data_IF_257543937187
#
_entry.id   IF_257543937187
#
_cell.length_a   1.000
_cell.length_b   1.000
_cell.length_c   1.000
_cell.angle_alpha   90.00
_cell.angle_beta   90.00
_cell.angle_gamma   90.00
#
_symmetry.space_group_name_H-M   'P 1'
#
loop_
_entity.id
_entity.type
_entity.pdbx_description
1 polymer ?
#
# COMPACT_ATOMS: atom_id res chain seq x y z
N UNK A 1 18.86 28.00 -3.45
CA UNK A 1 18.07 27.11 -4.60
C UNK A 1 18.79 26.19 -4.06
N UNK A 2 17.94 25.11 -4.67
CA UNK A 2 19.10 23.53 -4.63
C UNK A 2 19.84 22.90 -5.83
N UNK A 3 20.36 22.68 -5.93
CA UNK A 3 21.49 22.32 -6.76
C UNK A 3 20.94 21.04 -8.23
N UNK A 4 19.94 20.51 -7.95
CA UNK A 4 18.70 19.50 -8.35
C UNK A 4 17.70 20.29 -8.71
N UNK A 5 17.66 19.82 -9.87
CA UNK A 5 16.13 19.50 -10.51
C UNK A 5 15.29 18.53 -10.07
N UNK A 6 13.48 18.60 -10.02
CA UNK A 6 12.84 17.73 -9.85
C UNK A 6 11.84 17.61 -10.85
N UNK A 7 13.10 16.31 -11.74
CA UNK A 7 12.21 15.53 -12.90
C UNK A 7 11.55 14.21 -12.94
N UNK A 8 11.07 13.76 -13.59
CA UNK A 8 10.15 12.64 -13.53
C UNK A 8 8.91 12.46 -14.91
N UNK A 9 8.52 10.96 -14.94
CA UNK A 9 7.52 10.40 -15.56
C UNK A 9 6.12 11.41 -14.69
N UNK A 10 5.97 11.90 -16.31
CA UNK A 10 4.97 12.95 -15.99
C UNK A 10 3.43 12.58 -16.91
N UNK A 11 2.01 12.18 -16.15
CA UNK A 11 1.01 12.04 -16.91
C UNK A 11 0.05 13.46 -16.98
N UNK A 12 0.30 13.49 -18.66
CA UNK A 12 -0.56 14.78 -19.00
C UNK A 12 -2.05 14.34 -19.35
N UNK A 13 -2.79 13.77 -19.61
CA UNK A 13 -3.78 12.86 -19.41
C UNK A 13 -4.51 11.38 -18.99
N UNK A 14 -5.69 11.19 -19.05
CA UNK A 14 -6.03 9.69 -18.82
C UNK A 14 -5.24 8.72 -19.81
N UNK A 15 -4.56 9.07 -21.19
CA UNK A 15 -4.37 8.34 -22.00
C UNK A 15 -2.33 7.96 -21.48
N UNK A 16 -1.93 8.57 -20.23
CA UNK A 16 -0.98 8.29 -19.84
C UNK A 16 -0.72 7.08 -19.21
N UNK A 17 -1.89 6.37 -18.61
CA UNK A 17 -1.95 4.87 -18.16
C UNK A 17 -1.42 3.95 -19.68
N UNK A 18 -1.70 4.50 -20.63
CA UNK A 18 -1.68 3.29 -22.20
C UNK A 18 0.24 3.66 -22.25
N UNK A 19 0.95 3.77 -21.08
CA UNK A 19 2.38 3.96 -21.56
C UNK A 19 2.81 5.30 -22.48
N UNK A 20 1.95 6.29 -22.13
CA UNK A 20 2.19 7.57 -22.50
C UNK A 20 2.81 8.65 -21.52
N UNK A 21 3.37 8.17 -20.32
CA UNK A 21 3.95 9.04 -19.56
C UNK A 21 5.20 10.08 -20.32
N UNK A 22 5.56 10.80 -20.29
CA UNK A 22 6.80 11.65 -20.93
C UNK A 22 7.84 12.12 -19.31
N UNK A 23 9.18 11.97 -19.56
CA UNK A 23 10.15 12.09 -18.71
C UNK A 23 10.17 14.05 -19.13
N UNK A 24 9.77 14.83 -17.84
CA UNK A 24 10.13 16.18 -17.84
C UNK A 24 10.20 16.71 -16.48
N UNK A 25 10.45 18.23 -16.03
CA UNK A 25 10.75 18.75 -15.17
C UNK A 25 9.11 19.16 -14.24
N UNK A 26 9.29 19.20 -13.20
CA UNK A 26 8.36 19.75 -12.59
C UNK A 26 8.51 21.06 -10.89
N UNK A 27 7.89 21.65 -10.71
CA UNK A 27 7.71 22.14 -9.73
C UNK A 27 7.08 22.05 -8.53
N UNK A 28 7.91 21.14 -7.69
CA UNK A 28 7.52 20.67 -6.38
C UNK A 28 6.64 21.53 -5.49
N UNK A 29 6.18 21.32 -4.35
CA UNK A 29 5.44 21.79 -3.29
C UNK A 29 6.95 23.03 -3.13
N UNK A 30 5.60 24.41 -2.37
CA UNK A 30 6.73 25.40 -2.09
C UNK A 30 7.44 24.44 -0.35
N UNK A 31 8.99 24.47 -0.34
CA UNK A 31 9.91 24.42 0.91
C UNK A 31 9.24 24.68 1.83
N UNK A 32 8.70 24.25 3.03
CA UNK A 32 8.92 24.79 4.39
C UNK A 32 10.20 23.97 5.39
N UNK A 33 10.24 24.58 6.51
CA UNK A 33 10.87 23.84 7.40
C UNK A 33 10.83 22.55 8.11
N UNK A 34 9.52 22.36 7.62
CA UNK A 34 8.83 21.04 8.41
C UNK A 34 9.33 19.97 6.95
N UNK A 35 9.77 20.28 5.77
CA UNK A 35 10.00 19.56 4.61
C UNK A 35 11.54 18.27 4.77
N UNK A 36 11.20 17.47 3.90
CA UNK A 36 12.58 16.73 3.54
C UNK A 36 12.76 16.57 2.05
N UNK A 37 13.66 17.24 1.08
CA UNK A 37 13.71 16.71 -0.20
C UNK A 37 14.58 15.10 0.08
N UNK A 38 13.85 14.16 -0.84
CA UNK A 38 14.69 12.86 -0.85
C UNK A 38 14.85 12.62 -2.47
N UNK A 39 16.38 12.44 -2.69
CA UNK A 39 16.83 11.80 -4.14
C UNK A 39 16.24 10.20 -4.08
N UNK A 40 15.40 9.95 -5.07
CA UNK A 40 14.91 8.65 -5.30
C UNK A 40 15.47 7.85 -6.03
N UNK A 41 16.01 6.64 -4.95
CA UNK A 41 16.77 5.31 -5.91
C UNK A 41 15.47 4.39 -5.90
N UNK A 42 14.69 3.98 -5.38
CA UNK A 42 13.71 2.88 -6.16
C UNK A 42 12.28 3.62 -5.53
N UNK A 43 11.43 3.14 -5.92
CA UNK A 43 9.94 3.25 -6.35
C UNK A 43 8.64 2.04 -6.51
N UNK A 44 8.39 1.21 -5.79
CA UNK A 44 7.06 0.37 -5.89
C UNK A 44 5.96 0.72 -6.98
N UNK A 45 5.96 0.09 -7.96
CA UNK A 45 4.62 0.19 -8.83
C UNK A 45 2.81 -0.26 -8.33
N UNK A 46 2.62 0.70 -7.78
CA UNK A 46 1.07 -0.01 -7.15
C UNK A 46 0.00 0.04 -8.27
N UNK A 47 -1.26 -0.40 -7.94
CA UNK A 47 -2.26 -0.21 -8.54
C UNK A 47 -2.96 1.12 -8.70
N UNK A 48 -2.98 2.08 -7.82
CA UNK A 48 -3.59 3.35 -7.37
C UNK A 48 -2.88 4.32 -8.52
N UNK A 49 -1.48 3.81 -8.68
CA UNK A 49 -0.57 4.83 -9.73
C UNK A 49 -1.28 4.51 -11.29
N UNK A 50 -1.79 3.68 -11.69
CA UNK A 50 -2.74 3.41 -12.71
C UNK A 50 -4.40 3.88 -12.39
N UNK A 51 -4.47 3.84 -11.48
CA UNK A 51 -6.63 4.38 -11.14
C UNK A 51 -6.12 6.41 -11.38
N UNK A 52 -5.02 6.36 -10.77
CA UNK A 52 -4.98 7.96 -10.63
C UNK A 52 -4.39 8.28 -12.00
N UNK A 53 -3.45 7.76 -12.87
CA UNK A 53 -3.13 8.40 -14.27
C UNK A 53 -4.54 7.79 -15.08
N UNK A 54 -5.55 6.87 -15.13
CA UNK A 54 -6.70 6.93 -15.82
C UNK A 54 -7.42 7.79 -14.94
N UNK A 55 -7.84 8.95 -14.12
CA UNK A 55 -8.59 8.99 -13.82
C UNK A 55 -9.70 8.26 -12.88
N UNK A 56 -9.63 7.22 -12.83
CA UNK A 56 -10.52 6.41 -12.45
C UNK A 56 -10.97 6.01 -11.06
N UNK A 57 -11.07 6.97 -10.28
CA UNK A 57 -10.96 6.57 -8.66
C UNK A 57 -11.87 8.43 -8.52
N UNK A 58 -10.96 9.24 -8.83
CA UNK A 58 -11.16 10.81 -9.03
C UNK A 58 -10.60 11.67 -9.99
N UNK A 59 -11.39 12.55 -10.60
CA UNK A 59 -10.06 13.77 -11.10
C UNK A 59 -8.83 13.69 -10.83
N UNK A 60 -7.93 13.58 -11.68
CA UNK A 60 -7.08 13.99 -11.84
C UNK A 60 -6.37 15.55 -12.16
N UNK A 61 -5.34 15.99 -11.29
CA UNK A 61 -4.88 17.18 -11.71
C UNK A 61 -3.75 17.17 -12.21
N UNK A 62 -3.92 17.06 -13.56
CA UNK A 62 -2.89 16.78 -14.65
C UNK A 62 -1.92 18.03 -14.75
N UNK A 63 -0.53 18.19 -15.11
CA UNK A 63 0.22 16.72 -15.17
C UNK A 63 0.52 15.95 -14.10
N UNK A 64 0.58 14.66 -13.55
CA UNK A 64 0.72 14.15 -12.41
C UNK A 64 1.77 13.22 -12.39
N UNK A 65 2.76 12.67 -11.63
CA UNK A 65 3.94 12.35 -11.69
C UNK A 65 3.31 11.08 -10.55
N UNK A 66 3.24 9.88 -10.49
CA UNK A 66 2.62 8.99 -9.77
C UNK A 66 3.61 8.15 -8.68
N UNK A 67 3.16 7.23 -8.30
CA UNK A 67 4.32 6.64 -7.06
C UNK A 67 4.72 7.29 -5.57
N UNK A 68 3.63 5.88 -5.13
CA UNK A 68 3.80 6.77 -3.45
C UNK A 68 4.44 5.15 -2.63
N UNK A 69 5.39 4.39 -3.19
CA UNK A 69 6.19 3.55 -2.46
C UNK A 69 7.49 3.55 -2.67
N UNK A 70 7.69 5.46 -1.91
CA UNK A 70 8.90 5.56 -2.69
C UNK A 70 10.45 5.43 -1.68
N UNK A 71 11.47 4.83 -1.74
CA UNK A 71 12.62 4.62 -0.81
C UNK A 71 13.90 5.63 -1.48
N UNK A 72 14.44 6.52 -0.92
CA UNK A 72 15.64 7.21 -0.91
C UNK A 72 16.99 7.57 -0.11
N UNK A 73 17.40 8.37 -0.31
CA UNK A 73 18.23 9.59 0.65
C UNK A 73 17.76 10.59 0.69
N UNK A 74 17.64 11.01 2.09
CA UNK A 74 17.39 12.15 2.41
C UNK A 74 18.62 13.49 1.86
N UNK A 75 18.19 14.39 1.24
CA UNK A 75 19.28 15.15 0.85
C UNK A 75 19.67 16.75 1.43
N UNK A 76 18.07 17.04 1.58
CA UNK A 76 17.98 18.11 2.32
C UNK A 76 16.62 18.09 3.59
N UNK A 77 17.10 18.54 4.39
CA UNK A 77 16.62 17.86 5.78
C UNK A 77 15.69 19.74 6.58
N UNK A 78 14.30 20.45 6.30
CA UNK A 78 14.13 21.26 7.44
C UNK A 78 14.69 21.04 8.56
N UNK A 79 14.53 22.70 9.52
CA UNK A 79 14.97 22.91 10.89
C UNK A 79 13.95 21.94 11.61
N UNK A 80 12.64 22.16 11.78
CA UNK A 80 11.99 21.55 12.49
C UNK A 80 11.55 20.20 12.30
N UNK A 81 12.31 19.39 11.20
CA UNK A 81 12.42 17.79 11.39
C UNK A 81 13.31 17.36 12.13
N UNK A 82 12.60 16.56 12.88
CA UNK A 82 13.57 16.25 14.28
C UNK A 82 14.00 14.51 14.20
N UNK A 83 13.64 13.56 13.17
CA UNK A 83 14.03 12.25 13.40
C UNK A 83 14.67 11.47 12.35
N UNK A 84 14.68 12.91 11.27
CA UNK A 84 15.47 12.73 10.22
C UNK A 84 16.52 13.64 9.94
N UNK A 85 17.88 12.74 9.12
CA UNK A 85 19.05 13.47 8.83
C UNK A 85 19.55 13.19 7.58
N UNK A 86 20.36 14.62 7.15
CA UNK A 86 20.80 14.23 5.76
C UNK A 86 21.69 12.95 5.39
N UNK A 87 21.20 12.45 4.72
CA UNK A 87 22.23 11.27 4.31
C UNK A 87 21.02 9.69 4.88
N UNK A 88 20.41 9.96 5.98
CA UNK A 88 19.64 8.83 5.86
C UNK A 88 18.92 7.90 5.40
N UNK A 89 18.57 6.91 5.24
CA UNK A 89 17.67 5.94 3.97
C UNK A 89 16.30 6.07 4.20
N UNK A 90 15.24 6.33 4.17
CA UNK A 90 14.03 6.93 3.88
C UNK A 90 13.25 6.52 3.01
N UNK A 91 11.65 6.14 3.36
CA UNK A 91 10.58 6.13 2.63
C UNK A 91 9.41 6.90 3.04
N UNK A 92 8.75 6.90 1.88
CA UNK A 92 7.54 7.59 1.92
C UNK A 92 6.45 6.56 1.14
N UNK A 93 5.64 6.53 2.00
CA UNK A 93 4.03 5.71 1.61
C UNK A 93 3.00 6.47 0.74
N UNK A 94 1.52 6.39 0.80
CA UNK A 94 0.72 6.84 -0.13
C UNK A 94 0.12 8.39 0.79
N UNK A 95 0.82 8.66 1.85
CA UNK A 95 0.25 10.04 2.25
C UNK A 95 1.41 10.60 2.19
N UNK A 96 1.58 11.98 2.27
CA UNK A 96 2.48 13.28 2.39
C UNK A 96 2.48 14.56 3.42
N UNK A 97 0.47 14.29 3.51
CA UNK A 97 0.06 15.24 4.52
C UNK A 97 -0.81 14.80 5.58
N UNK A 98 -0.74 15.54 6.45
CA UNK A 98 -2.37 15.87 7.34
C UNK A 98 -2.37 16.90 7.61
N UNK A 99 -3.22 17.16 8.93
CA UNK A 99 -2.90 18.81 9.51
C UNK A 99 -2.44 19.01 10.60
N UNK A 100 -2.21 17.95 11.11
CA UNK A 100 -0.93 17.64 12.26
C UNK A 100 -1.74 18.69 13.42
N UNK A 101 -2.94 19.06 13.55
CA UNK A 101 -3.16 19.78 14.61
C UNK A 101 -3.64 19.03 16.07
N UNK A 102 -3.17 19.98 16.76
CA UNK A 102 -3.12 19.12 18.44
C UNK A 102 -4.61 18.59 18.76
N UNK A 103 -5.94 19.47 18.57
CA UNK A 103 -7.05 19.33 18.62
C UNK A 103 -7.90 18.51 17.25
N UNK A 104 -6.88 17.85 16.55
CA UNK A 104 -7.65 16.66 15.40
C UNK A 104 -7.32 15.57 16.13
N UNK A 105 -8.61 14.78 16.50
CA UNK A 105 -8.93 13.62 16.89
C UNK A 105 -7.87 12.49 16.64
N UNK A 106 -8.24 12.91 15.23
CA UNK A 106 -7.26 11.76 14.49
C UNK A 106 -5.52 11.91 14.66
N UNK A 107 -5.08 13.01 13.64
CA UNK A 107 -3.64 13.42 14.38
C UNK A 107 -2.90 13.52 15.90
N UNK A 108 -4.00 13.61 16.78
CA UNK A 108 -3.49 13.33 18.14
C UNK A 108 -3.37 11.95 18.46
N UNK A 109 -4.18 11.00 17.98
CA UNK A 109 -4.03 10.03 18.58
C UNK A 109 -3.29 8.99 17.05
N UNK A 110 -2.46 8.82 16.47
CA UNK A 110 -1.17 9.00 15.47
C UNK A 110 -2.43 7.72 14.65
N UNK A 111 -2.96 8.41 13.85
CA UNK A 111 -4.31 8.28 12.66
C UNK A 111 -4.34 9.32 11.91
N UNK A 112 -3.47 9.71 11.62
CA UNK A 112 -3.47 10.54 10.49
C UNK A 112 -3.74 10.58 9.07
N UNK A 113 -3.77 9.06 8.69
CA UNK A 113 -4.58 8.21 7.48
C UNK A 113 -5.47 8.75 7.16
N UNK A 114 -6.28 8.66 8.11
CA UNK A 114 -7.31 9.26 8.40
C UNK A 114 -7.89 10.69 8.66
N UNK A 115 -7.42 11.32 8.76
CA UNK A 115 -7.28 12.53 8.86
C UNK A 115 -8.13 13.78 7.59
N UNK A 116 -8.82 13.95 8.77
CA UNK A 116 -10.21 14.88 7.47
C UNK A 116 -10.30 16.16 7.51
N UNK A 117 -9.30 16.89 7.92
CA UNK A 117 -9.10 18.06 8.02
C UNK A 117 -8.16 18.80 6.84
N UNK A 118 -7.28 17.97 5.87
CA UNK A 118 -5.91 18.20 5.64
C UNK A 118 -4.97 17.10 5.10
N UNK A 119 -5.92 15.78 4.58
CA UNK A 119 -5.35 15.02 4.28
C UNK A 119 -4.18 15.30 2.71
N UNK A 120 -3.51 14.91 2.48
CA UNK A 120 -2.56 14.60 0.79
C UNK A 120 -1.98 14.07 1.00
N UNK A 121 -2.41 13.34 0.26
CA UNK A 121 -1.57 12.15 -1.15
C UNK A 121 -0.21 12.31 -1.50
N UNK A 122 0.40 11.42 -1.79
CA UNK A 122 1.77 11.56 -1.94
C UNK A 122 1.73 11.86 -3.64
N UNK A 123 0.99 11.74 -4.30
CA UNK A 123 0.70 12.53 -5.74
C UNK A 123 -0.76 12.89 -5.85
N UNK A 124 -1.23 13.37 -6.66
CA UNK A 124 -2.27 13.60 -7.67
C UNK A 124 -3.30 14.63 -6.35
N UNK A 125 -2.79 15.03 -5.54
CA UNK A 125 -3.27 16.07 -4.90
C UNK A 125 -3.16 17.55 -4.75
N UNK A 126 -3.62 18.34 -4.72
CA UNK A 126 -2.99 19.91 -4.38
C UNK A 126 -3.32 20.54 -3.06
N UNK A 127 -1.87 20.61 -2.35
CA UNK A 127 -1.95 21.29 -1.28
C UNK A 127 -2.53 22.35 -0.87
N UNK A 128 -3.37 23.08 0.83
CA UNK A 128 -4.04 24.15 1.13
C UNK A 128 -2.80 25.28 0.69
N UNK A 129 -4.01 26.20 0.79
CA UNK A 129 -3.51 27.56 0.31
C UNK A 129 -2.87 27.47 -1.08
N UNK A 130 -1.25 28.08 -1.38
CA UNK A 130 -0.48 28.04 -2.26
C UNK A 130 1.17 27.31 -2.35
N UNK A 131 0.60 26.45 -1.51
CA UNK A 131 1.71 25.62 -1.34
C UNK A 131 2.10 24.40 -2.60
N UNK A 132 1.30 24.44 -3.79
CA UNK A 132 1.71 23.81 -5.12
C UNK A 132 0.89 22.56 -4.63
N UNK A 133 1.71 21.18 -5.90
CA UNK A 133 0.75 19.97 -5.92
C UNK A 133 2.02 18.90 -5.66
N UNK A 134 1.23 17.74 -5.30
CA UNK A 134 1.63 16.77 -4.56
C UNK A 134 2.44 15.82 -5.59
N UNK A 135 4.03 15.57 -5.94
CA UNK A 135 4.38 14.70 -7.09
C UNK A 135 5.01 13.50 -6.48
N UNK A 136 4.89 12.11 -7.48
CA UNK A 136 5.21 11.04 -6.61
C UNK A 136 6.90 10.87 -6.82
N UNK A 137 6.93 9.00 -6.71
CA UNK A 137 8.35 8.82 -6.78
C UNK A 137 8.74 8.36 -8.20
N UNK A 138 8.00 8.34 -9.06
CA UNK A 138 8.18 8.15 -10.92
C UNK A 138 9.25 9.08 -11.18
N UNK A 139 10.31 9.64 -10.42
CA UNK A 139 11.53 10.76 -10.31
C UNK A 139 11.96 10.60 -9.48
N UNK A 140 13.32 11.65 -10.07
CA UNK A 140 14.74 11.58 -9.61
C UNK A 140 14.44 12.18 -8.12
N UNK A 141 13.60 13.32 -7.70
CA UNK A 141 13.70 13.66 -6.18
C UNK A 141 12.16 13.64 -5.63
N UNK A 142 11.84 14.10 -4.45
CA UNK A 142 10.80 14.01 -3.98
C UNK A 142 10.89 15.18 -2.88
N UNK A 143 9.49 15.67 -3.23
CA UNK A 143 9.41 16.72 -1.40
C UNK A 143 8.47 16.56 -0.82
N UNK A 144 8.45 15.79 0.50
CA UNK A 144 7.30 15.56 1.45
C UNK A 144 7.76 16.10 3.08
N UNK A 145 6.73 16.23 3.51
CA UNK A 145 6.76 16.67 5.13
C UNK A 145 7.46 15.56 5.62
N UNK A 146 8.41 16.09 6.33
CA UNK A 146 9.23 15.36 7.26
C UNK A 146 8.17 13.92 8.57
N UNK A 147 7.26 14.31 8.87
CA UNK A 147 6.32 13.50 9.50
C UNK A 147 6.11 12.58 8.79
N UNK A 148 5.83 12.40 7.34
CA UNK A 148 5.71 11.52 6.54
C UNK A 148 6.42 10.53 6.03
N UNK A 149 8.02 10.81 6.35
CA UNK A 149 9.13 10.51 6.11
C UNK A 149 9.18 9.59 7.20
N UNK A 150 9.26 8.12 6.82
CA UNK A 150 10.09 7.02 7.90
C UNK A 150 11.37 6.61 7.11
N UNK A 151 12.05 6.16 8.39
CA UNK A 151 13.91 5.61 8.38
C UNK A 151 13.48 3.89 7.54
N UNK A 152 14.11 3.58 6.66
CA UNK A 152 13.86 2.36 6.38
C UNK A 152 15.26 1.46 7.48
N UNK A 153 14.74 0.61 7.57
CA UNK A 153 15.80 -0.40 8.81
C UNK A 153 16.84 -0.71 8.01
N UNK A 154 18.22 -0.88 8.40
CA UNK A 154 19.57 -0.92 7.76
C UNK A 154 19.43 -2.57 7.49
N UNK A 155 18.55 -3.72 7.82
CA UNK A 155 18.41 -5.09 7.43
C UNK A 155 17.73 -5.00 6.53
N UNK A 156 17.15 -4.34 5.94
CA UNK A 156 16.09 -4.34 5.33
C UNK A 156 16.37 -3.88 3.81
N UNK A 157 16.06 -4.45 3.02
CA UNK A 157 16.60 -3.75 1.17
C UNK A 157 15.79 -2.96 0.97
N UNK A 158 16.15 -1.75 -0.14
CA UNK A 158 15.49 -0.85 -0.41
C UNK A 158 14.28 -1.42 -1.68
N UNK A 159 14.59 -2.55 -2.39
CA UNK A 159 13.51 -3.34 -3.27
C UNK A 159 12.40 -3.90 -2.44
N UNK A 160 12.95 -4.72 -1.09
CA UNK A 160 11.95 -5.38 -0.53
C UNK A 160 11.31 -4.22 0.53
N UNK A 161 12.11 -2.90 0.78
CA UNK A 161 11.43 -1.98 1.50
C UNK A 161 9.99 -0.97 0.79
N UNK A 162 10.35 -1.02 -0.41
CA UNK A 162 9.02 0.37 -1.01
C UNK A 162 8.05 -0.09 -1.44
N UNK A 163 8.06 -1.81 -1.90
CA UNK A 163 6.15 -1.47 -1.67
C UNK A 163 5.45 -2.17 -0.61
N UNK A 164 6.30 -2.22 0.86
CA UNK A 164 5.78 -2.40 1.91
C UNK A 164 4.97 -0.87 2.52
N UNK A 165 5.61 0.16 1.99
CA UNK A 165 5.21 1.52 2.16
C UNK A 165 3.66 1.56 1.66
N UNK A 166 3.27 0.97 1.02
CA UNK A 166 1.76 1.00 0.42
C UNK A 166 1.18 -0.56 0.48
N UNK A 167 1.29 -1.85 -0.37
CA UNK A 167 0.98 -2.63 -0.43
C UNK A 167 1.14 -3.36 1.15
N UNK A 168 2.05 -3.15 1.67
CA UNK A 168 2.85 -3.83 2.93
C UNK A 168 1.78 -3.38 4.12
N UNK A 169 1.38 -1.95 4.15
CA UNK A 169 1.36 -1.31 5.45
C UNK A 169 -0.37 -1.56 5.15
N UNK A 170 -1.02 -1.47 4.28
CA UNK A 170 -1.88 -1.72 3.85
C UNK A 170 -2.75 -3.19 4.09
N UNK A 171 -2.16 -3.95 4.47
CA UNK A 171 -2.47 -5.50 5.48
C UNK A 171 -2.37 -5.32 6.26
N UNK A 172 -1.06 -5.01 6.72
CA UNK A 172 0.09 -4.81 8.23
C UNK A 172 -1.07 -3.93 8.88
N UNK A 173 -1.80 -3.17 8.68
CA UNK A 173 -1.88 -1.99 9.44
C UNK A 173 -3.95 -3.31 10.12
N UNK A 174 -4.52 -3.76 9.15
CA UNK A 174 -5.64 -4.36 10.14
C UNK A 174 -5.69 -5.81 10.54
N UNK A 175 -4.53 -6.27 9.77
CA UNK A 175 -4.02 -7.52 10.96
C UNK A 175 -3.31 -7.35 12.55
N UNK A 176 -2.74 -6.10 12.27
CA UNK A 176 -1.86 -5.69 14.17
C UNK A 176 -3.35 -5.17 14.79
N UNK A 177 -3.95 -4.39 13.77
CA UNK A 177 -5.19 -3.61 14.69
C UNK A 177 -6.22 -4.64 14.76
N UNK A 178 -6.62 -5.80 14.28
CA UNK A 178 -7.29 -6.60 14.62
C UNK A 178 -6.78 -7.93 15.51
N UNK A 179 -5.90 -7.71 16.06
CA UNK A 179 -5.68 -8.91 16.89
C UNK A 179 -4.88 -10.48 16.31
N UNK A 180 -4.83 -9.99 15.26
CA UNK A 180 -3.46 -11.36 14.05
C UNK A 180 -2.46 -11.81 15.06
N UNK A 181 -2.14 -12.67 15.56
CA UNK A 181 -1.77 -13.52 16.44
C UNK A 181 -1.31 -14.42 16.97
N UNK A 182 -0.52 -14.79 17.89
CA UNK A 182 -1.07 -16.43 19.08
C UNK A 182 -2.94 -16.76 19.11
N UNK A 183 -2.79 -18.19 18.48
CA UNK A 183 -4.29 -18.63 18.86
C UNK A 183 -5.10 -17.74 17.48
N UNK A 184 -4.98 -17.02 16.54
CA UNK A 184 -5.64 -16.97 15.62
C UNK A 184 -6.09 -17.97 14.57
N UNK A 185 -6.47 -17.73 13.68
CA UNK A 185 -6.22 -18.48 12.49
C UNK A 185 -7.03 -17.44 11.61
N UNK A 186 -5.90 -17.06 9.97
CA UNK A 186 -6.08 -15.67 9.45
C UNK A 186 -6.81 -16.08 8.18
N UNK A 187 -7.36 -15.18 7.17
CA UNK A 187 -7.88 -15.56 6.08
C UNK A 187 -7.14 -14.15 5.13
N UNK A 188 -6.04 -14.39 4.10
CA UNK A 188 -6.11 -13.79 3.29
C UNK A 188 -6.58 -13.63 1.77
N UNK A 189 -7.74 -12.75 1.61
CA UNK A 189 -8.60 -13.13 0.26
C UNK A 189 -7.81 -12.64 -0.87
N UNK A 190 -7.58 -12.82 -1.56
CA UNK A 190 -6.82 -12.10 -3.26
C UNK A 190 -5.42 -12.17 -2.98
N UNK A 191 -4.77 -13.24 -3.17
CA UNK A 191 -3.03 -13.36 -3.24
C UNK A 191 -2.85 -12.72 -4.34
N UNK A 192 -2.24 -11.74 -4.53
CA UNK A 192 -1.80 -10.86 -5.28
C UNK A 192 -0.82 -10.20 -4.51
N UNK A 193 -0.75 -8.79 -5.45
CA UNK A 193 0.53 -7.66 -4.83
C UNK A 193 0.20 -7.15 -3.29
N UNK A 194 -0.87 -7.47 -3.17
CA UNK A 194 -1.25 -7.11 -1.68
C UNK A 194 -1.27 -8.14 -0.62
N UNK A 195 -2.15 -9.39 -1.23
CA UNK A 195 -2.46 -10.62 -0.36
C UNK A 195 -1.00 -11.25 -0.03
N UNK A 196 0.48 -11.04 -1.24
CA UNK A 196 1.42 -11.90 -0.34
C UNK A 196 2.21 -11.47 0.83
N UNK A 197 2.03 -9.97 1.21
CA UNK A 197 2.52 -9.58 2.07
C UNK A 197 1.30 -9.49 3.78
N UNK A 198 0.13 -9.84 3.48
CA UNK A 198 -1.25 -10.66 4.35
C UNK A 198 -0.76 -11.69 5.06
N UNK A 199 -0.11 -12.59 4.14
CA UNK A 199 0.08 -14.50 4.25
C UNK A 199 1.72 -13.61 5.25
N UNK A 200 2.59 -12.96 4.67
CA UNK A 200 3.78 -12.77 5.39
C UNK A 200 3.82 -11.87 6.55
N UNK A 201 2.77 -10.97 6.58
CA UNK A 201 2.91 -10.45 8.08
C UNK A 201 2.18 -10.97 8.72
N UNK A 202 0.91 -12.08 8.46
CA UNK A 202 -0.09 -12.45 9.01
C UNK A 202 1.05 -14.00 9.79
N UNK A 203 1.94 -14.26 9.33
CA UNK A 203 3.00 -15.36 9.74
C UNK A 203 4.00 -14.69 10.63
N UNK A 204 4.00 -13.43 10.21
CA UNK A 204 5.20 -12.68 11.54
C UNK A 204 4.79 -12.59 12.53
N UNK A 205 3.47 -11.74 12.65
CA UNK A 205 3.03 -11.57 13.92
C UNK A 205 2.37 -12.64 15.05
N UNK A 206 2.82 -14.15 14.09
CA UNK A 206 2.33 -15.46 15.08
C UNK A 206 0.96 -15.33 14.84
N UNK A 207 0.59 -15.83 13.82
CA UNK A 207 -1.27 -16.75 13.61
C UNK A 207 -0.43 -17.94 13.69
N UNK A 208 -1.72 -18.83 13.84
CA UNK A 208 -1.15 -20.34 14.50
C UNK A 208 -1.45 -20.70 13.30
N UNK A 209 -2.56 -20.20 12.44
CA UNK A 209 -2.73 -20.61 10.98
C UNK A 209 -3.28 -19.51 10.09
N UNK A 210 -2.31 -19.86 8.40
CA UNK A 210 -2.80 -18.60 7.45
C UNK A 210 -3.32 -19.36 6.08
N UNK A 211 -4.45 -19.14 6.30
CA UNK A 211 -5.23 -19.20 5.05
C UNK A 211 -4.81 -18.85 3.98
N UNK A 212 -4.42 -18.76 2.62
CA UNK A 212 -4.37 -17.95 1.18
C UNK A 212 -6.00 -18.59 1.00
N UNK A 213 -6.48 -17.42 0.27
CA UNK A 213 -7.62 -17.48 -0.52
C UNK A 213 -7.97 -16.50 -1.93
N UNK A 214 -8.11 -17.66 -3.28
CA UNK A 214 -7.85 -17.12 -4.12
C UNK A 214 -8.40 -17.78 -5.34
N UNK A 215 -8.84 -17.21 -6.56
CA UNK A 215 -10.13 -17.83 -7.65
C UNK A 215 -9.40 -19.60 -8.07
N UNK A 216 -8.03 -19.29 -8.27
CA UNK A 216 -7.41 -20.60 -9.08
C UNK A 216 -6.44 -21.57 -8.21
N UNK A 217 -6.91 -22.57 -8.59
CA UNK A 217 -5.71 -24.04 -8.10
C UNK A 217 -4.11 -23.31 -8.42
N UNK A 218 -3.97 -22.81 -9.22
CA UNK A 218 -2.95 -22.45 -10.18
C UNK A 218 -1.60 -22.18 -9.35
N UNK A 219 -2.30 -21.21 -7.97
CA UNK A 219 -1.65 -20.46 -7.20
C UNK A 219 -1.53 -20.59 -6.32
N UNK A 220 -1.90 -22.44 -5.66
CA UNK A 220 -1.02 -22.87 -3.98
C UNK A 220 0.23 -22.98 -4.00
N UNK A 221 0.63 -23.30 -4.89
CA UNK A 221 2.55 -23.37 -4.67
C UNK A 221 3.28 -22.45 -4.40
N UNK A 222 2.34 -21.05 -4.87
CA UNK A 222 2.74 -19.96 -4.64
C UNK A 222 3.15 -19.56 -3.32
N UNK A 223 1.13 -19.93 -2.76
CA UNK A 223 0.96 -19.18 -1.26
C UNK A 223 1.62 -20.43 0.15
N UNK A 224 1.90 -21.17 -0.50
CA UNK A 224 2.08 -22.47 0.52
C UNK A 224 3.73 -21.78 0.84
N UNK A 225 4.29 -21.64 -0.85
CA UNK A 225 6.15 -20.92 -0.40
C UNK A 225 6.10 -19.64 0.35
N UNK A 226 4.83 -19.09 0.59
CA UNK A 226 5.00 -17.41 1.17
C UNK A 226 4.77 -17.43 2.48
N UNK A 227 4.75 -18.78 2.80
CA UNK A 227 4.50 -19.92 4.28
C UNK A 227 2.99 -19.87 5.24
N UNK A 228 1.55 -19.85 4.28
CA UNK A 228 0.53 -19.96 4.23
C UNK A 228 0.58 -21.82 4.74
N UNK A 229 -0.50 -21.51 5.55
CA UNK A 229 -0.81 -23.18 6.07
C UNK A 229 -1.70 -24.13 5.07
N UNK A 230 -2.81 -23.35 4.59
CA UNK A 230 -3.54 -23.53 3.59
C UNK A 230 -3.83 -22.83 2.49
N UNK A 231 -4.79 -23.47 1.40
CA UNK A 231 -4.70 -22.49 0.44
C UNK A 231 -6.71 -23.14 -0.11
N UNK A 232 -7.42 -22.06 -0.39
CA UNK A 232 -8.48 -22.20 -0.66
C UNK A 232 -8.83 -21.71 -2.20
N UNK A 233 -9.25 -22.48 -2.92
CA UNK A 233 -9.43 -21.83 -4.53
C UNK A 233 -10.83 -21.93 -5.05
N UNK A 234 -11.33 -21.47 -4.84
CA UNK A 234 -12.67 -20.59 -4.83
C UNK A 234 -13.21 -20.88 -6.10
N UNK A 235 -12.59 -20.55 -7.17
CA UNK A 235 -13.65 -21.05 -8.59
C UNK A 235 -13.27 -22.52 -9.50
N UNK A 236 -12.35 -23.52 -8.36
CA UNK A 236 -12.10 -24.81 -9.11
C UNK A 236 -12.50 -25.72 -7.79
N UNK A 237 -12.95 -25.22 -6.66
CA UNK A 237 -13.53 -26.33 -5.90
C UNK A 237 -15.16 -25.54 -5.29
N UNK A 238 -15.87 -26.62 -5.77
CA UNK A 238 -17.74 -25.99 -5.49
C UNK A 238 -18.07 -25.84 -3.95
N UNK A 239 -17.35 -26.80 -3.58
CA UNK A 239 -18.14 -26.51 -1.82
C UNK A 239 -16.91 -25.93 -0.70
N UNK A 240 -16.21 -25.39 -1.23
CA UNK A 240 -14.97 -24.34 -0.48
C UNK A 240 -15.50 -23.84 0.24
N UNK A 241 -17.00 -23.05 0.62
CA UNK A 241 -17.45 -22.26 1.44
C UNK A 241 -17.65 -23.45 2.48
N UNK A 242 -18.54 -24.43 2.32
CA UNK A 242 -18.84 -25.29 3.18
C UNK A 242 -18.00 -26.12 4.15
N UNK A 243 -16.82 -26.93 3.55
CA UNK A 243 -15.78 -27.60 3.77
C UNK A 243 -15.21 -26.56 4.68
N UNK A 244 -14.71 -25.35 4.61
CA UNK A 244 -14.08 -24.96 5.26
C UNK A 244 -15.03 -23.54 6.02
N UNK A 245 -16.16 -23.95 6.25
CA UNK A 245 -16.90 -22.79 7.38
C UNK A 245 -16.39 -22.87 8.54
N UNK A 246 -16.65 -21.78 9.21
CA UNK A 246 -16.48 -21.29 10.46
C UNK A 246 -15.36 -21.50 11.16
N UNK A 247 -13.81 -21.58 10.23
CA UNK A 247 -12.39 -22.02 10.54
C UNK A 247 -11.96 -20.83 11.32
N UNK A 248 -11.89 -19.47 10.69
CA UNK A 248 -11.34 -18.39 10.33
C UNK A 248 -11.79 -17.41 11.56
N UNK A 249 -11.27 -16.53 12.53
CA UNK A 249 -10.81 -15.61 13.22
C UNK A 249 -11.19 -14.11 12.83
N UNK A 250 -10.30 -13.99 11.56
CA UNK A 250 -10.77 -12.92 10.89
C UNK A 250 -9.88 -13.42 9.52
N UNK A 251 -10.63 -12.09 8.86
CA UNK A 251 -10.38 -12.57 7.25
C UNK A 251 -9.88 -10.64 7.03
N UNK A 252 -8.65 -10.94 6.21
CA UNK A 252 -8.45 -9.69 5.44
C UNK A 252 -8.44 -9.76 3.45
N UNK A 253 -9.75 -9.14 3.55
CA UNK A 253 -9.99 -9.20 1.45
C UNK A 253 -9.33 -8.10 1.38
N UNK A 254 -8.19 -8.23 0.00
CA UNK A 254 -7.89 -7.22 -0.67
C UNK A 254 -8.41 -7.30 -2.46
N UNK A 255 -9.73 -8.13 -2.30
CA UNK A 255 -10.28 -8.13 -3.60
C UNK A 255 -11.14 -6.92 -4.19
N UNK A 256 -10.43 -6.41 -5.05
CA UNK A 256 -10.99 -5.22 -5.80
C UNK A 256 -12.22 -5.37 -6.74
N UNK A 257 -13.02 -6.68 -6.24
CA UNK A 257 -14.48 -6.56 -7.65
C UNK A 257 -15.31 -6.78 -6.65
N UNK A 258 -16.73 -6.09 -7.05
CA UNK A 258 -18.08 -5.77 -6.78
C UNK A 258 -18.64 -7.07 -6.89
N UNK A 259 -18.24 -8.55 -7.71
CA UNK A 259 -18.56 -9.37 -7.70
C UNK A 259 -17.96 -10.26 -6.93
N UNK A 260 -17.52 -10.06 -6.02
CA UNK A 260 -16.57 -11.09 -5.14
C UNK A 260 -17.73 -11.86 -4.13
N UNK A 261 -17.84 -12.93 -3.86
CA UNK A 261 -18.76 -13.76 -3.16
C UNK A 261 -18.49 -13.34 -1.49
N UNK A 262 -19.19 -12.40 -1.19
CA UNK A 262 -18.53 -11.50 0.10
C UNK A 262 -19.19 -12.35 1.07
N UNK A 263 -20.58 -12.72 0.85
CA UNK A 263 -21.58 -14.06 1.90
C UNK A 263 -20.80 -14.92 2.53
N UNK A 264 -20.22 -15.78 1.37
CA UNK A 264 -19.39 -16.81 1.33
C UNK A 264 -18.48 -16.74 1.70
N UNK A 265 -17.40 -15.37 2.30
CA UNK A 265 -16.16 -15.44 2.74
C UNK A 265 -16.43 -14.96 4.35
N UNK A 266 -17.84 -14.58 4.25
CA UNK A 266 -18.20 -14.28 5.52
C UNK A 266 -18.47 -15.60 6.53
N UNK A 267 -18.93 -16.60 5.47
CA UNK A 267 -19.61 -18.11 5.95
C UNK A 267 -17.99 -18.76 6.45
N UNK A 268 -16.98 -18.18 5.93
CA UNK A 268 -15.30 -18.91 6.45
C UNK A 268 -15.37 -18.44 8.39
N UNK A 269 -15.62 -17.22 8.55
CA UNK A 269 -15.81 -16.89 9.95
C UNK A 269 -16.08 -17.63 11.18
N UNK A 270 -15.55 -18.25 12.00
CA UNK A 270 -16.18 -18.10 13.33
C UNK A 270 -17.02 -17.18 13.75
N UNK A 271 -18.21 -17.77 15.05
CA UNK A 271 -18.75 -16.66 15.43
C UNK A 271 -18.26 -15.42 16.47
N UNK A 272 -18.59 -14.40 15.96
CA UNK A 272 -17.70 -13.18 16.41
C UNK A 272 -16.77 -12.63 15.60
N UNK A 273 -16.32 -13.62 14.62
CA UNK A 273 -14.87 -13.09 13.18
C UNK A 273 -15.25 -11.57 12.95
N UNK A 274 -14.16 -11.53 12.47
CA UNK A 274 -14.48 -10.39 11.87
C UNK A 274 -13.50 -10.40 10.41
N UNK A 275 -14.34 -9.26 9.10
CA UNK A 275 -13.80 -9.50 7.58
C UNK A 275 -13.39 -7.82 8.05
N UNK A 276 -12.07 -7.09 7.10
CA UNK A 276 -11.40 -6.31 6.92
C UNK A 276 -11.17 -6.28 5.25
N UNK A 277 -11.99 -5.11 4.67
CA UNK A 277 -12.30 -4.73 3.43
C UNK A 277 -11.05 -3.99 3.37
N UNK A 278 -9.90 -3.85 2.25
CA UNK A 278 -9.04 -2.89 2.29
C UNK A 278 -8.59 -3.15 0.81
N UNK A 279 -9.14 -3.92 -0.30
CA UNK A 279 -9.74 -3.40 -2.34
C UNK A 279 -10.24 -2.74 -2.27
N UNK A 280 -9.93 -1.97 -3.14
CA UNK A 280 -10.80 -0.93 -3.16
C UNK A 280 -11.31 -1.26 -5.16
N UNK A 281 -13.03 -1.42 -4.69
CA UNK A 281 -13.62 -1.78 -6.56
C UNK A 281 -13.95 -0.37 -7.42
N UNK A 282 -13.44 -0.92 -8.57
CA UNK A 282 -13.72 0.26 -9.35
C UNK A 282 -15.58 0.58 -9.12
N UNK A 283 -15.56 2.34 -9.04
CA UNK A 283 -16.90 2.65 -8.43
C UNK A 283 -17.52 2.50 -6.92
N UNK A 284 -16.43 1.92 -5.93
CA UNK A 284 -16.57 1.98 -4.67
C UNK A 284 -17.52 1.04 -4.19
N UNK A 285 -17.66 0.54 -4.76
CA UNK A 285 -19.33 -0.56 -4.54
C UNK A 285 -19.03 -2.22 -3.81
N UNK A 286 -19.40 -3.11 -2.78
CA UNK A 286 -19.36 -3.71 -2.33
C UNK A 286 -20.65 -4.29 -2.63
N UNK A 287 -20.61 -6.01 -2.72
CA UNK A 287 -21.81 -7.07 -2.90
C UNK A 287 -22.71 -6.42 -1.65
N UNK A 288 -23.92 -6.33 -1.70
CA UNK A 288 -24.94 -6.44 -0.88
C UNK A 288 -25.21 -7.55 0.53
N UNK A 289 -25.42 -7.60 1.47
CA UNK A 289 -25.19 -8.26 2.81
C UNK A 289 -26.80 -8.06 3.22
N UNK A 290 -27.13 -9.07 3.24
CA UNK A 290 -28.40 -9.27 4.36
C UNK A 290 -28.17 -9.42 5.81
N UNK A 291 -28.66 -8.37 5.90
CA UNK A 291 -28.21 -8.19 8.31
C UNK A 291 -28.71 -9.51 8.35
N UNK A 292 -29.50 -10.88 8.27
CA UNK A 292 -29.58 -12.14 8.98
C UNK A 292 -28.11 -12.67 9.48
N UNK A 293 -27.46 -12.32 7.77
CA UNK A 293 -26.07 -13.38 7.62
C UNK A 293 -25.16 -12.63 8.75
N UNK A 294 -25.08 -11.05 9.15
CA UNK A 294 -24.57 -10.84 10.54
C UNK A 294 -24.95 -11.28 11.47
N UNK A 295 -26.14 -10.81 12.21
CA UNK A 295 -26.99 -11.23 12.98
C UNK A 295 -26.87 -12.67 13.35
N UNK A 296 -27.01 -13.35 12.78
CA UNK A 296 -26.94 -14.96 13.20
C UNK A 296 -25.50 -15.68 14.05
N UNK A 297 -24.26 -14.83 13.20
CA UNK A 297 -23.01 -15.11 13.78
C UNK A 297 -21.90 -13.96 14.41
N UNK A 298 -22.87 -13.01 14.51
CA UNK A 298 -21.88 -11.56 15.30
C UNK A 298 -21.04 -11.06 14.10
N UNK A 299 -21.01 -11.03 13.12
CA UNK A 299 -20.20 -11.19 12.38
C UNK A 299 -19.65 -9.37 12.16
N UNK A 300 -18.49 -9.17 11.98
CA UNK A 300 -17.96 -7.82 11.77
C UNK A 300 -17.34 -7.82 10.66
N UNK A 301 -18.33 -6.57 10.14
CA UNK A 301 -17.35 -5.95 8.82
C UNK A 301 -16.98 -4.38 8.64
N UNK A 302 -15.60 -4.41 8.29
CA UNK A 302 -15.24 -3.06 8.94
C UNK A 302 -13.87 -2.82 7.40
N UNK A 303 -13.18 -1.60 7.36
CA UNK A 303 -12.37 -1.07 6.01
C UNK A 303 -11.22 -0.38 6.98
N UNK A 304 -9.84 -0.79 6.19
CA UNK A 304 -8.74 -0.46 6.58
C UNK A 304 -7.53 0.29 5.51
N UNK A 305 -7.43 1.96 5.30
CA UNK A 305 -6.88 2.44 4.11
C UNK A 305 -5.21 2.73 5.09
N UNK A 306 -4.43 2.10 4.13
CA UNK A 306 -3.12 2.33 4.23
C UNK A 306 -2.77 2.25 6.05
N UNK A 307 -1.70 3.06 6.69
CA UNK A 307 -1.52 3.17 7.86
C UNK A 307 -0.62 4.38 7.89
N UNK A 308 -0.40 4.70 9.06
CA UNK A 308 0.04 5.99 9.67
C UNK A 308 1.38 6.15 9.96
N UNK A 309 2.49 6.82 9.42
CA UNK A 309 3.70 6.90 9.83
C UNK A 309 4.59 6.08 10.86
N UNK A 310 3.87 5.90 12.14
CA UNK A 310 3.98 5.05 13.11
C UNK A 310 3.54 3.55 12.89
N UNK A 311 2.75 3.08 12.28
CA UNK A 311 2.29 1.81 11.92
C UNK A 311 3.05 1.40 10.75
N UNK A 312 3.28 2.61 9.71
CA UNK A 312 4.97 1.82 8.59
C UNK A 312 6.04 1.85 9.42
N UNK A 313 6.34 2.40 10.59
CA UNK A 313 7.43 2.52 11.10
C UNK A 313 7.59 1.40 11.55
N UNK A 314 6.68 0.91 12.18
CA UNK A 314 6.58 -0.31 12.94
C UNK A 314 6.80 -1.92 11.92
N UNK A 315 5.83 -1.78 11.17
CA UNK A 315 6.01 -2.47 10.27
C UNK A 315 7.28 -3.03 9.54
N UNK A 316 8.22 -1.79 9.05
CA UNK A 316 9.39 -1.97 8.60
C UNK A 316 10.43 -2.60 9.84
N UNK A 317 10.41 -2.15 10.92
CA UNK A 317 11.20 -2.85 11.74
C UNK A 317 10.70 -4.35 12.14
N UNK A 318 9.40 -4.57 12.20
CA UNK A 318 9.34 -5.62 12.36
C UNK A 318 10.04 -6.71 10.95
N UNK A 319 9.69 -6.33 9.83
CA UNK A 319 9.92 -7.02 8.36
C UNK A 319 11.46 -6.96 8.76
N UNK A 320 12.18 -6.34 8.94
CA UNK A 320 13.60 -6.05 9.08
C UNK A 320 14.30 -7.18 10.25
N UNK A 321 13.45 -7.27 11.32
CA UNK A 321 13.50 -8.40 12.79
C UNK A 321 13.22 -9.42 12.46
N UNK A 322 12.30 -9.68 11.44
CA UNK A 322 12.03 -11.14 10.91
C UNK A 322 12.27 -11.65 9.50
N UNK A 323 13.26 -10.90 8.99
CA UNK A 323 14.08 -11.12 7.58
C UNK A 323 12.68 -11.33 6.41
N UNK A 324 11.84 -10.28 6.52
CA UNK A 324 10.49 -10.69 5.85
C UNK A 324 11.30 -10.33 4.63
N UNK A 325 11.03 -10.61 3.22
CA UNK A 325 11.68 -10.38 1.79
C UNK A 325 10.61 -10.36 0.99
N UNK A 326 10.19 -9.07 0.39
CA UNK A 326 8.91 -9.09 -0.63
C UNK A 326 9.12 -10.17 -1.59
N UNK A 327 8.37 -10.50 -2.48
CA UNK A 327 8.42 -11.01 -3.98
C UNK A 327 8.57 -10.10 -4.93
N UNK A 328 9.40 -9.55 -5.16
CA UNK A 328 9.53 -8.17 -6.40
C UNK A 328 10.50 -8.24 -7.61
N UNK A 329 10.01 -8.01 -8.53
CA UNK A 329 10.75 -7.91 -9.80
C UNK A 329 11.61 -6.09 -9.51
N UNK A 330 12.69 -5.74 -10.14
CA UNK A 330 12.78 -4.92 -10.38
C UNK A 330 13.12 -4.49 -11.83
N UNK A 331 13.19 -3.44 -12.32
CA UNK A 331 12.66 -2.50 -13.39
C UNK A 331 13.92 -1.54 -13.46
N UNK A 332 14.38 -0.78 -14.51
CA UNK A 332 14.65 0.33 -14.28
C UNK A 332 13.91 1.25 -14.57
N UNK A 333 13.96 2.99 -13.89
CA UNK A 333 13.15 3.93 -13.88
C UNK A 333 12.74 3.92 -15.12
N UNK A 334 13.37 4.28 -16.28
CA UNK A 334 13.12 4.99 -17.79
C UNK A 334 12.26 3.59 -18.19
N UNK A 335 11.93 2.38 -17.84
CA UNK A 335 10.99 1.51 -18.23
C UNK A 335 9.68 1.97 -17.77
N UNK A 336 9.30 2.96 -16.81
CA UNK A 336 8.11 2.90 -15.77
C UNK A 336 7.00 3.01 -17.09
N UNK A 337 7.05 3.27 -18.21
CA UNK A 337 5.55 3.17 -19.30
C UNK A 337 5.55 1.71 -19.53
N UNK A 338 6.58 0.67 -20.24
CA UNK A 338 6.36 -0.55 -20.00
C UNK A 338 5.88 -1.36 -18.62
N UNK A 339 6.45 -0.99 -17.67
CA UNK A 339 6.12 -1.82 -16.29
C UNK A 339 4.66 -1.65 -15.80
N UNK A 340 4.34 0.01 -15.81
CA UNK A 340 3.12 -0.07 -15.90
C UNK A 340 1.70 -0.91 -16.33
N UNK A 341 2.30 -0.98 -17.92
CA UNK A 341 1.54 -2.17 -18.63
C UNK A 341 1.40 -3.54 -18.27
N UNK A 342 2.77 -3.73 -18.00
CA UNK A 342 2.91 -5.46 -17.58
C UNK A 342 2.03 -5.85 -16.53
N UNK A 343 2.42 -4.47 -15.22
CA UNK A 343 1.21 -4.55 -14.17
C UNK A 343 -0.22 -4.86 -14.80
N UNK A 344 -0.47 -3.91 -15.09
CA UNK A 344 -1.86 -4.34 -15.23
C UNK A 344 -2.30 -5.21 -16.40
N UNK A 345 -1.41 -6.08 -17.36
CA UNK A 345 -1.50 -7.32 -17.63
C UNK A 345 -1.55 -8.61 -16.86
N UNK A 346 -0.87 -8.03 -15.45
CA UNK A 346 -1.03 -9.05 -14.49
C UNK A 346 0.29 -10.14 -14.56
N UNK A 347 1.42 -9.68 -15.43
CA UNK A 347 2.45 -10.11 -15.52
C UNK A 347 3.43 -10.19 -13.98
N UNK A 348 3.30 -9.08 -13.24
CA UNK A 348 4.57 -9.11 -12.07
C UNK A 348 3.86 -9.93 -11.01
N UNK A 349 4.81 -10.78 -10.31
CA UNK A 349 4.68 -11.63 -9.38
C UNK A 349 5.77 -11.38 -8.07
N UNK A 350 5.00 -10.75 -7.37
CA UNK A 350 4.25 -10.44 -7.21
C UNK A 350 4.02 -8.51 -7.19
N UNK A 351 5.23 -8.29 -7.60
CA UNK A 351 5.48 -6.68 -7.55
C UNK A 351 6.37 -6.31 -8.14
N UNK A 352 6.20 -5.32 -8.91
CA UNK A 352 7.34 -4.44 -9.86
C UNK A 352 7.86 -3.03 -8.63
N UNK A 353 9.34 -2.95 -8.64
CA UNK A 353 9.88 -2.00 -7.72
C UNK A 353 10.74 -1.27 -9.16
N UNK A 354 10.27 -0.03 -9.42
CA UNK A 354 11.60 0.98 -10.58
C UNK A 354 12.68 0.97 -9.62
N UNK A 355 13.70 1.10 -10.39
CA UNK A 355 15.55 1.35 -9.85
C UNK A 355 15.72 3.04 -10.49
N UNK A 356 15.95 3.37 -10.00
CA UNK A 356 16.55 5.04 -10.83
C UNK A 356 17.86 4.82 -10.54
N UNK A 357 18.52 4.05 -11.70
CA UNK A 357 20.31 4.00 -12.08
C UNK A 357 20.81 4.90 -11.54
N UNK A 358 20.26 6.03 -11.38
CA UNK A 358 21.42 7.60 -11.13
C UNK A 358 21.54 7.49 -9.81
N UNK A 359 20.50 6.94 -8.92
CA UNK A 359 20.43 7.23 -7.60
C UNK A 359 20.55 5.59 -6.96
N UNK A 360 20.75 4.95 -7.18
CA UNK A 360 20.47 2.92 -6.21
C UNK A 360 22.29 2.94 -6.33
#
# INVERSE_FOLDING_TARGET
MTDYKFEGWLGHDASSAEGKMVWGEFEPKKWTEEDVDIQVSHCGICGSDLHTLKSGWFPTPYPCCVGHEIVGKAVRVGQNVKNIKVGDRVGVGAQARSCLQDDCLQCSNGQENYCNRGMVSTYGSVYPGDEGKSYGGYADYNRTNGRFVVKIPDGLSSESAAPMLCGGITVFAPLRKNGCGPGKTVGIVGVGGLGHYGILFAKALGADKVVGISRKASKKGDVLSLGADAYIATDDDKDWATENGRTLDLIVSTVSSPKMPLTEYLGLLKVGGTLIQVGAPDGGELPPINAFTLLASEYKIGGSGIGSPSDIAEMLQLAADKKIESWVETRPLKEANQAILDMEAGKARFRYVLVNEKHA
#
